data_IF_546124450311
#
_entry.id   IF_546124450311
#
_cell.length_a   1.000
_cell.length_b   1.000
_cell.length_c   1.000
_cell.angle_alpha   90.00
_cell.angle_beta   90.00
_cell.angle_gamma   90.00
#
_symmetry.space_group_name_H-M   'P 1'
#
loop_
_entity.id
_entity.type
_entity.pdbx_description
1 polymer ?
#
# COMPACT_ATOMS: atom_id res chain seq x y z
N UNK A 1 -41.19 -51.99 -52.63
CA UNK A 1 -40.92 -50.35 -52.45
C UNK A 1 -40.90 -49.47 -50.86
N UNK A 2 -39.51 -49.63 -50.08
CA UNK A 2 -39.72 -49.55 -48.85
C UNK A 2 -39.19 -48.24 -48.49
N UNK A 3 -39.39 -47.04 -48.25
CA UNK A 3 -38.85 -46.13 -47.46
C UNK A 3 -37.52 -46.00 -46.60
N UNK A 4 -36.05 -45.56 -47.05
CA UNK A 4 -35.04 -45.34 -46.59
C UNK A 4 -34.71 -44.71 -44.94
N UNK A 5 -34.25 -45.22 -43.99
CA UNK A 5 -33.22 -44.36 -42.75
C UNK A 5 -32.84 -43.64 -42.89
N UNK A 6 -32.98 -42.51 -42.67
CA UNK A 6 -32.54 -40.94 -42.64
C UNK A 6 -32.65 -40.77 -41.14
N UNK A 7 -31.08 -41.39 -41.35
CA UNK A 7 -30.22 -41.03 -39.64
C UNK A 7 -30.13 -39.37 -39.30
N UNK A 8 -31.04 -39.48 -37.94
CA UNK A 8 -31.04 -38.02 -36.85
C UNK A 8 -29.21 -38.15 -36.43
N UNK A 9 -28.69 -37.16 -36.78
CA UNK A 9 -27.51 -36.55 -35.91
C UNK A 9 -27.94 -36.14 -34.56
N UNK A 10 -27.31 -37.02 -33.54
CA UNK A 10 -26.85 -36.57 -31.99
C UNK A 10 -26.73 -35.62 -31.73
N UNK A 11 -27.65 -34.37 -31.75
CA UNK A 11 -27.52 -32.92 -30.61
C UNK A 11 -26.10 -33.20 -29.60
N UNK A 12 -25.00 -32.61 -29.98
CA UNK A 12 -24.31 -32.67 -28.85
C UNK A 12 -24.88 -30.83 -27.74
N UNK A 13 -25.32 -31.63 -26.34
CA UNK A 13 -25.49 -30.79 -25.79
C UNK A 13 -24.01 -30.02 -25.58
N UNK A 14 -24.15 -28.74 -25.73
CA UNK A 14 -22.70 -27.80 -24.93
C UNK A 14 -23.51 -27.52 -23.54
N UNK A 15 -22.75 -28.35 -22.66
CA UNK A 15 -22.82 -27.90 -21.18
C UNK A 15 -22.58 -26.66 -21.04
N UNK A 16 -23.49 -25.73 -20.76
CA UNK A 16 -23.59 -24.42 -20.54
C UNK A 16 -23.37 -24.36 -18.63
N UNK A 17 -21.92 -24.77 -18.29
CA UNK A 17 -21.94 -24.62 -17.07
C UNK A 17 -22.29 -23.28 -16.49
N UNK A 18 -23.59 -23.35 -15.55
CA UNK A 18 -24.33 -22.30 -14.95
C UNK A 18 -22.38 -21.35 -14.22
N UNK A 19 -22.74 -19.93 -14.47
CA UNK A 19 -21.71 -19.20 -14.31
C UNK A 19 -22.09 -19.47 -12.65
N UNK A 20 -21.23 -19.57 -11.95
CA UNK A 20 -20.73 -19.49 -10.54
C UNK A 20 -21.23 -18.06 -10.13
N UNK A 21 -22.12 -17.59 -8.62
CA UNK A 21 -22.27 -16.04 -8.38
C UNK A 21 -21.15 -15.94 -7.20
N UNK A 22 -21.10 -14.87 -7.13
CA UNK A 22 -20.67 -13.79 -5.73
C UNK A 22 -21.20 -13.31 -5.01
N UNK A 23 -21.26 -12.74 -4.19
CA UNK A 23 -21.57 -11.48 -3.06
C UNK A 23 -20.10 -10.33 -3.66
N UNK A 24 -20.66 -9.15 -3.56
CA UNK A 24 -19.66 -7.73 -3.70
C UNK A 24 -20.23 -6.89 -3.20
N UNK A 25 -19.30 -6.37 -2.39
CA UNK A 25 -19.66 -4.47 -1.77
C UNK A 25 -19.73 -3.42 -2.96
N UNK A 26 -20.04 -2.98 -3.71
CA UNK A 26 -19.94 -2.22 -4.77
C UNK A 26 -20.55 -0.75 -4.42
N UNK A 27 -20.00 0.19 -4.95
CA UNK A 27 -20.28 1.62 -5.38
C UNK A 27 -21.14 2.18 -6.57
N UNK A 28 -22.61 2.21 -6.95
CA UNK A 28 -23.20 2.59 -8.01
C UNK A 28 -22.53 3.75 -8.52
N UNK A 29 -22.42 4.53 -8.31
CA UNK A 29 -21.73 5.64 -8.55
C UNK A 29 -20.80 6.94 -8.26
N UNK A 30 -19.79 7.73 -8.35
CA UNK A 30 -19.41 8.38 -7.37
C UNK A 30 -19.85 9.39 -6.08
N UNK A 31 -19.73 8.59 -4.87
CA UNK A 31 -20.51 9.54 -3.53
C UNK A 31 -21.47 8.74 -3.14
N UNK A 32 -22.13 7.70 -4.01
CA UNK A 32 -23.20 6.98 -3.35
C UNK A 32 -22.70 5.73 -2.12
N UNK A 33 -23.87 5.72 -1.16
CA UNK A 33 -23.06 5.07 -0.16
C UNK A 33 -22.81 3.23 -0.95
N UNK A 34 -22.15 2.16 -0.08
CA UNK A 34 -21.67 0.80 -0.55
C UNK A 34 -23.32 0.16 -0.64
N UNK A 35 -23.75 -0.58 -1.52
CA UNK A 35 -24.56 -1.69 -1.86
C UNK A 35 -23.92 -2.72 -2.12
N UNK A 36 -24.96 -4.14 -1.13
CA UNK A 36 -24.18 -5.70 -1.32
C UNK A 36 -24.88 -6.09 -2.74
N UNK A 37 -24.51 -6.69 -3.72
CA UNK A 37 -24.95 -6.73 -5.05
C UNK A 37 -24.66 -8.87 -5.21
N UNK A 38 -25.10 -9.45 -6.06
CA UNK A 38 -24.51 -10.50 -6.72
C UNK A 38 -23.87 -10.24 -8.16
N UNK A 39 -22.75 -10.60 -8.33
CA UNK A 39 -22.46 -10.93 -9.96
C UNK A 39 -21.66 -12.34 -10.06
N UNK A 40 -21.32 -12.41 -11.46
CA UNK A 40 -20.14 -13.74 -11.37
C UNK A 40 -18.59 -13.77 -10.76
N UNK A 41 -18.46 -14.82 -10.61
CA UNK A 41 -17.24 -15.08 -10.56
C UNK A 41 -15.97 -14.83 -11.54
N UNK A 42 -15.45 -14.22 -12.07
CA UNK A 42 -14.54 -13.96 -13.27
C UNK A 42 -13.27 -15.43 -12.88
N UNK A 43 -13.38 -15.65 -14.16
CA UNK A 43 -12.29 -16.44 -14.55
C UNK A 43 -10.95 -15.77 -14.37
N UNK A 44 -9.53 -16.59 -14.22
CA UNK A 44 -8.13 -16.19 -13.70
C UNK A 44 -8.16 -16.23 -15.50
N UNK A 45 -7.26 -14.97 -15.74
CA UNK A 45 -6.36 -14.80 -17.53
C UNK A 45 -5.11 -15.06 -17.26
N UNK A 46 -4.17 -14.92 -18.40
CA UNK A 46 -3.08 -14.95 -18.37
C UNK A 46 -2.17 -14.34 -17.07
N UNK A 47 -1.67 -14.93 -16.42
CA UNK A 47 -0.45 -14.13 -15.13
C UNK A 47 -1.65 -13.23 -14.06
N UNK A 48 -2.69 -14.04 -14.11
CA UNK A 48 -3.51 -14.05 -13.11
C UNK A 48 -4.20 -15.18 -12.34
N UNK A 49 -4.25 -15.25 -11.04
CA UNK A 49 -5.10 -16.11 -9.92
C UNK A 49 -6.38 -15.56 -9.39
N UNK A 50 -6.92 -16.47 -9.28
CA UNK A 50 -8.37 -16.31 -8.61
C UNK A 50 -7.75 -16.52 -6.82
N UNK A 51 -8.23 -15.87 -6.52
CA UNK A 51 -8.09 -16.06 -5.05
C UNK A 51 -9.65 -15.99 -4.27
N UNK A 52 -10.22 -16.68 -3.15
CA UNK A 52 -11.76 -16.66 -2.58
C UNK A 52 -10.76 -15.56 -1.39
N UNK A 53 -11.42 -14.88 -0.92
CA UNK A 53 -10.78 -13.91 -0.29
C UNK A 53 -11.50 -14.36 1.18
N UNK A 54 -10.86 -14.01 2.06
CA UNK A 54 -11.51 -14.65 3.55
C UNK A 54 -11.29 -12.98 4.25
N UNK A 55 -10.02 -11.81 4.19
CA UNK A 55 -10.02 -10.62 4.79
C UNK A 55 -10.03 -9.59 3.84
N UNK A 56 -10.05 -8.94 3.50
CA UNK A 56 -10.00 -7.09 2.99
C UNK A 56 -9.34 -5.89 4.41
N UNK A 57 -8.69 -5.72 4.04
CA UNK A 57 -8.07 -4.41 4.73
C UNK A 57 -8.48 -3.19 4.23
N UNK A 58 -8.97 -2.29 5.38
CA UNK A 58 -9.54 -0.99 4.98
C UNK A 58 -8.39 0.64 4.68
N UNK A 59 -8.21 1.19 3.45
CA UNK A 59 -7.23 2.11 3.17
C UNK A 59 -8.07 3.43 2.69
N UNK A 60 -7.53 4.36 3.23
CA UNK A 60 -8.10 5.87 3.08
C UNK A 60 -8.08 5.95 1.30
N UNK A 61 -7.43 5.29 0.46
CA UNK A 61 -7.33 5.29 -0.52
C UNK A 61 -9.04 4.62 -1.45
N UNK A 62 -9.30 3.44 -0.49
CA UNK A 62 -10.38 2.97 -0.93
C UNK A 62 -12.21 4.26 -0.30
N UNK A 63 -11.94 4.90 0.59
CA UNK A 63 -12.54 5.93 0.87
C UNK A 63 -12.81 6.90 -0.43
N UNK A 64 -11.40 7.69 -0.74
CA UNK A 64 -11.18 8.68 -2.05
C UNK A 64 -11.21 7.52 -3.45
N UNK A 65 -11.27 6.39 -3.52
CA UNK A 65 -11.84 6.04 -4.85
C UNK A 65 -13.14 5.81 -4.87
N UNK A 66 -14.40 5.78 -3.85
CA UNK A 66 -15.70 5.89 -3.81
C UNK A 66 -16.31 7.35 -3.67
N UNK A 67 -15.36 8.46 -3.23
CA UNK A 67 -15.91 9.81 -3.46
C UNK A 67 -15.76 10.39 -4.11
N UNK A 68 -14.39 10.24 -4.53
CA UNK A 68 -13.68 11.27 -5.70
C UNK A 68 -13.57 10.25 -7.24
N UNK A 69 -13.62 8.98 -7.13
CA UNK A 69 -13.67 8.18 -8.67
C UNK A 69 -12.06 8.16 -8.78
N UNK A 70 -11.04 8.32 -7.66
CA UNK A 70 -9.44 8.27 -7.74
C UNK A 70 -9.35 6.99 -8.52
N UNK A 71 -8.51 7.09 -9.29
CA UNK A 71 -8.27 5.73 -10.20
C UNK A 71 -9.21 4.67 -10.33
N UNK A 72 -10.59 5.28 -10.20
CA UNK A 72 -11.40 3.84 -10.94
C UNK A 72 -11.84 4.47 -12.42
N UNK A 73 -12.15 3.51 -13.24
CA UNK A 73 -11.73 3.94 -14.90
C UNK A 73 -13.52 3.92 -14.94
N UNK A 74 -14.36 3.25 -14.68
CA UNK A 74 -15.79 3.31 -14.31
C UNK A 74 -16.79 3.04 -13.14
N UNK A 75 -17.78 3.29 -13.27
CA UNK A 75 -19.12 3.14 -11.98
C UNK A 75 -19.82 1.93 -12.72
N UNK A 76 -20.97 1.44 -12.07
CA UNK A 76 -20.82 0.57 -10.43
C UNK A 76 -19.27 0.00 -10.74
N UNK A 77 -18.44 0.01 -9.63
CA UNK A 77 -16.97 -0.37 -8.78
C UNK A 77 -17.33 -1.18 -7.64
N UNK A 78 -16.21 -2.40 -7.77
CA UNK A 78 -15.82 -3.02 -6.48
C UNK A 78 -14.83 -2.21 -6.24
N UNK A 79 -14.26 -1.59 -4.83
CA UNK A 79 -13.85 -1.12 -4.22
C UNK A 79 -12.65 -2.19 -3.26
N UNK A 80 -11.65 -1.37 -2.66
CA UNK A 80 -10.81 -2.72 -2.01
C UNK A 80 -9.58 -2.47 -2.44
N UNK A 81 -8.46 -2.41 -1.93
CA UNK A 81 -7.28 -2.67 -2.67
C UNK A 81 -6.36 -3.63 -1.91
N UNK A 82 -6.17 -4.06 -0.74
CA UNK A 82 -5.57 -5.35 0.29
C UNK A 82 -6.39 -6.50 0.44
N UNK A 83 -5.68 -7.53 0.39
CA UNK A 83 -6.34 -8.60 0.05
C UNK A 83 -5.87 -9.71 1.16
N UNK A 84 -6.59 -11.01 1.76
CA UNK A 84 -5.64 -12.06 1.84
C UNK A 84 -7.06 -13.17 1.88
N UNK A 85 -6.57 -14.67 1.28
CA UNK A 85 -7.21 -15.48 0.77
C UNK A 85 -6.52 -16.57 0.43
N UNK A 86 -7.50 -17.48 0.10
CA UNK A 86 -7.04 -18.85 -0.62
C UNK A 86 -6.99 -18.92 -2.32
N UNK A 87 -5.65 -19.67 -2.76
CA UNK A 87 -5.63 -19.33 -4.23
C UNK A 87 -6.91 -20.69 -4.48
N UNK A 88 -7.70 -20.13 -5.83
CA UNK A 88 -8.93 -20.79 -6.35
C UNK A 88 -8.61 -21.85 -7.12
N UNK A 89 -7.69 -20.27 -8.39
CA UNK A 89 -7.52 -21.46 -9.62
C UNK A 89 -5.99 -20.36 -10.44
N UNK A 90 -6.11 -20.88 -11.39
CA UNK A 90 -4.55 -20.11 -11.71
C UNK A 90 -4.61 -20.08 -12.82
N UNK A 91 -4.58 -18.87 -13.60
CA UNK A 91 -4.78 -18.44 -14.86
C UNK A 91 -3.29 -18.70 -15.81
N UNK A 92 -3.52 -19.41 -17.20
CA UNK A 92 -2.33 -19.07 -17.86
C UNK A 92 -1.17 -18.69 -17.52
N UNK A 93 0.32 -19.46 -17.52
CA UNK A 93 1.53 -19.04 -17.17
C UNK A 93 1.87 -18.52 -15.96
N UNK A 94 1.25 -19.01 -14.98
CA UNK A 94 1.51 -18.76 -13.43
C UNK A 94 2.44 -20.27 -13.29
N UNK A 95 3.28 -19.95 -12.96
CA UNK A 95 4.14 -20.90 -12.30
C UNK A 95 3.56 -21.50 -11.03
N UNK A 96 3.15 -23.12 -11.22
CA UNK A 96 2.51 -23.44 -10.60
C UNK A 96 3.33 -24.13 -9.07
N UNK A 97 4.79 -23.69 -9.44
CA UNK A 97 5.81 -23.82 -7.96
C UNK A 97 5.88 -22.81 -7.29
N UNK A 98 5.53 -21.88 -7.86
CA UNK A 98 5.65 -20.57 -6.72
C UNK A 98 4.54 -20.59 -5.98
N UNK A 99 3.18 -20.79 -6.75
CA UNK A 99 1.40 -20.25 -6.16
C UNK A 99 1.08 -21.68 -6.86
N UNK A 100 -0.08 -21.83 -5.92
CA UNK A 100 -0.91 -23.42 -6.24
C UNK A 100 -2.11 -23.07 -5.64
N UNK A 101 -3.45 -23.84 -5.98
CA UNK A 101 -4.88 -24.10 -5.51
C UNK A 101 -4.50 -24.69 -3.90
N UNK A 102 -5.34 -23.66 -3.14
CA UNK A 102 -4.71 -23.92 -1.79
C UNK A 102 -4.25 -23.25 -0.80
N UNK A 103 -3.32 -22.26 -1.66
CA UNK A 103 -1.86 -21.74 -1.07
C UNK A 103 -3.03 -20.47 0.02
N UNK A 104 -2.18 -20.30 0.85
CA UNK A 104 -2.68 -18.81 1.64
C UNK A 104 -1.85 -17.81 1.32
N UNK A 105 -2.77 -16.86 0.68
CA UNK A 105 -2.01 -15.53 -0.05
C UNK A 105 -2.68 -14.55 0.48
N UNK A 106 -1.72 -13.26 0.63
CA UNK A 106 -1.83 -11.71 0.91
C UNK A 106 -1.42 -11.27 -0.94
N UNK A 107 -1.66 -9.63 -0.93
CA UNK A 107 -1.68 -8.72 -2.12
C UNK A 107 -1.86 -7.78 -2.12
N UNK A 108 -1.64 -6.79 -2.60
CA UNK A 108 -2.71 -5.46 -2.61
C UNK A 108 -2.79 -5.44 -4.36
N UNK A 109 -3.96 -5.03 -4.70
CA UNK A 109 -4.97 -4.98 -5.99
C UNK A 109 -3.71 -3.65 -7.12
N UNK A 110 -3.86 -4.16 -8.47
CA UNK A 110 -3.04 -3.14 -9.04
C UNK A 110 -3.61 -2.59 -10.16
N UNK A 111 -5.15 -3.58 -10.44
CA UNK A 111 -5.73 -3.11 -11.86
C UNK A 111 -7.34 -2.34 -11.03
N UNK A 112 -7.33 -1.08 -11.85
CA UNK A 112 -8.78 -0.13 -11.62
C UNK A 112 -10.13 -1.02 -11.97
N UNK A 113 -10.38 -2.07 -11.92
CA UNK A 113 -11.85 -3.04 -12.59
C UNK A 113 -11.88 -3.60 -11.45
N UNK A 114 -13.32 -3.63 -11.62
CA UNK A 114 -14.63 -4.26 -10.16
C UNK A 114 -14.17 -5.61 -10.31
N UNK A 115 -13.14 -6.50 -11.11
CA UNK A 115 -12.67 -8.08 -11.00
C UNK A 115 -11.69 -8.03 -9.65
N UNK A 116 -10.62 -7.03 -9.67
CA UNK A 116 -9.60 -7.23 -9.12
C UNK A 116 -10.01 -6.07 -7.18
N UNK A 117 -10.93 -5.49 -7.15
CA UNK A 117 -11.53 -5.51 -5.99
C UNK A 117 -11.41 -6.19 -4.73
N UNK A 118 -11.49 -5.68 -3.81
CA UNK A 118 -11.20 -6.79 -2.76
C UNK A 118 -12.29 -7.15 -1.84
N UNK A 119 -13.02 -5.62 -2.13
CA UNK A 119 -14.84 -5.76 -1.55
C UNK A 119 -15.74 -6.95 -2.18
N UNK A 120 -15.19 -8.10 -2.64
CA UNK A 120 -15.93 -9.09 -2.75
C UNK A 120 -15.70 -10.43 -2.45
N UNK A 121 -16.00 -11.88 -2.94
CA UNK A 121 -15.91 -12.85 -2.34
C UNK A 121 -14.49 -13.60 -2.77
N UNK A 122 -14.53 -13.59 -4.25
CA UNK A 122 -13.40 -13.95 -5.05
C UNK A 122 -12.94 -13.14 -6.06
N UNK A 123 -11.75 -12.55 -6.38
CA UNK A 123 -11.38 -11.37 -7.17
C UNK A 123 -9.70 -11.70 -7.90
N UNK A 124 -9.89 -11.31 -9.01
CA UNK A 124 -8.64 -11.11 -9.94
C UNK A 124 -7.45 -10.85 -9.25
N UNK A 125 -6.16 -11.41 -9.29
CA UNK A 125 -5.05 -10.65 -8.69
C UNK A 125 -3.65 -10.68 -9.86
N UNK A 126 -2.77 -10.45 -9.85
CA UNK A 126 -1.58 -10.49 -10.57
C UNK A 126 -0.76 -11.48 -9.91
N UNK A 127 -0.34 -12.07 -10.49
CA UNK A 127 0.17 -13.98 -9.59
C UNK A 127 1.66 -13.41 -9.26
N UNK A 128 2.34 -12.33 -10.14
CA UNK A 128 3.72 -11.47 -9.53
C UNK A 128 3.59 -10.68 -8.29
N UNK A 129 2.11 -10.96 -8.10
CA UNK A 129 2.24 -9.35 -6.62
C UNK A 129 0.98 -9.87 -5.33
N UNK A 130 1.21 -11.37 -5.60
CA UNK A 130 0.68 -12.36 -4.95
C UNK A 130 1.80 -13.23 -3.83
N UNK A 131 1.54 -13.03 -2.41
CA UNK A 131 2.60 -13.63 -2.03
C UNK A 131 2.31 -14.75 -0.89
N UNK A 132 2.57 -15.92 -0.34
CA UNK A 132 2.40 -16.48 0.70
C UNK A 132 2.53 -16.19 1.83
N UNK A 133 1.53 -16.14 3.05
CA UNK A 133 1.43 -15.95 4.01
C UNK A 133 2.10 -16.94 4.86
N UNK A 134 2.78 -16.58 6.13
CA UNK A 134 3.44 -17.66 6.67
C UNK A 134 2.66 -18.21 7.35
N UNK A 135 2.65 -19.40 8.14
CA UNK A 135 1.90 -20.47 9.22
C UNK A 135 1.20 -19.34 9.95
N UNK A 136 2.42 -18.77 10.94
CA UNK A 136 2.20 -18.18 12.10
C UNK A 136 1.02 -16.86 11.36
N UNK A 137 0.96 -16.41 10.40
CA UNK A 137 0.00 -14.94 10.42
C UNK A 137 -1.41 -15.96 10.51
N UNK A 138 -2.65 -15.02 10.89
CA UNK A 138 -3.68 -14.95 9.94
C UNK A 138 -3.95 -14.44 8.81
N UNK A 139 -5.17 -14.38 8.18
CA UNK A 139 -5.90 -14.00 7.34
C UNK A 139 -5.80 -12.39 7.43
N UNK A 140 -6.54 -12.03 8.26
CA UNK A 140 -6.96 -10.65 8.97
C UNK A 140 -5.51 -9.85 9.11
N UNK A 141 -4.67 -10.66 9.64
CA UNK A 141 -3.37 -10.41 9.90
C UNK A 141 -2.50 -9.75 8.61
N UNK A 142 -2.90 -10.98 7.89
CA UNK A 142 -2.03 -10.98 6.92
C UNK A 142 -2.66 -9.29 5.75
N UNK A 143 -3.70 -9.37 5.58
CA UNK A 143 -4.12 -8.16 5.06
C UNK A 143 -3.86 -6.92 5.37
N UNK A 144 -3.11 -6.74 6.50
CA UNK A 144 -2.93 -5.43 6.81
C UNK A 144 -1.66 -5.15 6.14
N UNK A 145 -1.03 -5.97 6.03
CA UNK A 145 0.65 -5.61 5.44
C UNK A 145 0.75 -4.91 3.85
N UNK A 146 0.16 -5.59 2.82
CA UNK A 146 0.84 -5.06 1.29
C UNK A 146 0.93 -4.04 1.09
N UNK A 147 -0.63 -2.88 0.87
CA UNK A 147 -0.04 -1.32 0.60
C UNK A 147 0.98 -0.97 1.80
N UNK A 148 0.32 -0.78 3.16
CA UNK A 148 1.38 -0.14 3.73
C UNK A 148 2.72 -0.70 3.67
N UNK A 149 3.20 -1.66 3.47
CA UNK A 149 4.43 -2.11 3.74
C UNK A 149 5.14 -1.87 2.37
N UNK A 150 4.30 -1.67 1.17
CA UNK A 150 5.01 -1.69 -0.50
C UNK A 150 4.83 -0.35 -0.26
N UNK A 151 4.07 0.72 0.09
CA UNK A 151 4.27 2.57 0.52
C UNK A 151 5.64 2.78 1.12
N UNK A 152 5.66 2.05 2.16
CA UNK A 152 7.23 2.38 3.50
C UNK A 152 8.47 1.66 2.36
N UNK A 153 7.93 0.77 1.84
CA UNK A 153 9.42 0.13 1.14
C UNK A 153 9.90 0.79 0.06
N UNK A 154 8.61 1.16 -1.03
CA UNK A 154 8.98 2.11 -2.10
C UNK A 154 9.64 3.39 -1.78
N UNK A 155 8.78 4.19 -0.86
CA UNK A 155 9.70 5.28 -0.49
C UNK A 155 10.96 5.30 -0.16
N UNK A 156 11.43 4.40 1.02
CA UNK A 156 12.55 4.56 1.29
C UNK A 156 13.77 3.76 1.12
N UNK A 157 13.05 2.98 -0.23
CA UNK A 157 14.86 1.51 -1.10
C UNK A 157 13.99 1.82 -2.10
N UNK A 158 13.00 1.85 -2.62
CA UNK A 158 13.29 2.11 -4.31
C UNK A 158 14.39 2.90 -5.01
N UNK A 159 15.09 2.49 -6.27
CA UNK A 159 15.56 3.24 -7.19
C UNK A 159 14.89 4.82 -7.26
N UNK A 160 15.86 6.13 -7.54
CA UNK A 160 15.30 7.23 -7.46
C UNK A 160 15.06 7.14 -9.39
N UNK A 161 13.50 7.64 -9.56
CA UNK A 161 13.01 7.62 -10.99
C UNK A 161 11.16 7.75 -10.26
N UNK A 162 10.70 7.15 -11.48
CA UNK A 162 8.96 7.45 -11.81
C UNK A 162 8.36 6.97 -10.43
N UNK A 163 8.64 6.50 -9.88
CA UNK A 163 7.96 5.54 -8.74
C UNK A 163 8.49 6.41 -7.45
N UNK A 164 9.12 7.20 -7.42
CA UNK A 164 9.62 7.81 -6.14
C UNK A 164 10.51 6.46 -5.44
N UNK A 165 11.59 7.36 -4.41
CA UNK A 165 12.73 6.43 -3.80
C UNK A 165 13.28 7.33 -2.93
N UNK A 166 13.98 6.64 -2.07
CA UNK A 166 15.16 7.65 -1.67
C UNK A 166 16.84 6.78 -1.98
N UNK A 167 16.34 5.22 -2.92
CA UNK A 167 17.15 4.63 -3.08
C UNK A 167 18.05 4.39 -1.70
N UNK A 168 17.78 3.96 -0.63
CA UNK A 168 18.63 3.41 0.57
C UNK A 168 18.48 2.05 0.52
N UNK A 169 20.33 1.12 1.14
CA UNK A 169 19.93 0.20 1.06
C UNK A 169 18.63 -0.71 2.13
N UNK A 170 18.26 -1.43 1.57
CA UNK A 170 17.20 -1.99 2.12
C UNK A 170 17.61 -2.58 3.33
N UNK A 171 17.25 -3.21 4.29
CA UNK A 171 17.35 -4.31 5.27
C UNK A 171 17.52 -5.80 4.61
N UNK A 172 16.87 -6.05 3.70
CA UNK A 172 16.80 -7.40 3.21
C UNK A 172 17.99 -7.38 1.80
N UNK A 173 18.66 -6.41 1.56
CA UNK A 173 20.19 -6.84 0.99
C UNK A 173 21.05 -6.46 1.87
N UNK A 174 22.35 -6.77 1.01
CA UNK A 174 23.45 -7.52 1.09
C UNK A 174 23.81 -5.98 2.09
N UNK A 175 24.45 -6.18 3.21
CA UNK A 175 24.66 -5.27 4.09
C UNK A 175 23.82 -3.82 4.24
N UNK A 176 22.93 -3.86 4.30
CA UNK A 176 21.65 -3.03 3.89
C UNK A 176 21.14 -2.92 5.51
N UNK A 177 21.07 -4.48 6.37
CA UNK A 177 20.90 -4.51 8.04
C UNK A 177 21.53 -3.37 8.82
N UNK A 178 20.98 -2.68 9.77
CA UNK A 178 21.57 -2.04 10.60
C UNK A 178 22.75 -1.06 9.99
N UNK A 179 22.62 -0.73 8.61
CA UNK A 179 23.80 0.01 7.61
C UNK A 179 23.46 1.81 7.98
N UNK A 180 22.27 2.54 8.40
CA UNK A 180 22.39 3.21 8.66
C UNK A 180 22.26 4.04 10.58
N UNK A 181 23.47 2.94 11.27
CA UNK A 181 23.60 3.95 12.68
C UNK A 181 24.27 5.22 12.63
N UNK A 182 23.65 5.42 13.80
CA UNK A 182 23.85 7.27 13.91
C UNK A 182 23.37 8.10 13.02
N UNK A 183 22.64 7.89 12.53
CA UNK A 183 21.82 8.78 11.03
C UNK A 183 20.31 9.03 12.09
N UNK A 184 19.87 10.31 12.79
CA UNK A 184 18.66 10.19 13.11
C UNK A 184 17.75 9.95 11.68
N UNK A 185 16.24 9.33 12.29
CA UNK A 185 14.90 9.87 11.15
C UNK A 185 13.73 10.04 11.91
N UNK A 186 13.02 11.17 11.60
CA UNK A 186 11.60 11.49 11.61
C UNK A 186 10.56 10.53 10.93
N UNK A 187 9.64 10.12 11.66
CA UNK A 187 8.15 10.06 11.28
C UNK A 187 7.16 10.56 11.48
N UNK A 188 6.68 11.33 10.68
CA UNK A 188 4.99 12.45 10.91
C UNK A 188 4.14 11.27 11.23
N UNK A 189 3.20 10.95 12.31
CA UNK A 189 2.29 10.03 12.16
C UNK A 189 2.40 8.98 12.03
N UNK A 190 3.49 8.25 12.95
CA UNK A 190 3.81 7.11 13.27
C UNK A 190 2.96 5.54 13.87
N UNK A 191 1.54 6.43 14.44
CA UNK A 191 0.63 5.42 15.00
C UNK A 191 -0.30 4.92 13.60
N UNK A 192 -0.45 5.16 12.75
CA UNK A 192 -1.14 4.85 11.53
C UNK A 192 -0.44 3.88 10.99
N UNK A 193 -0.92 3.05 10.10
CA UNK A 193 -0.14 1.65 9.21
C UNK A 193 0.76 1.78 8.49
N UNK A 194 0.70 3.19 7.61
CA UNK A 194 2.04 3.49 7.32
C UNK A 194 3.22 3.70 7.86
N UNK A 195 3.13 4.70 9.04
CA UNK A 195 3.92 4.76 10.17
C UNK A 195 4.76 3.96 11.11
N UNK A 196 3.66 2.99 11.50
CA UNK A 196 4.18 1.64 12.41
C UNK A 196 5.17 1.04 11.26
N UNK A 197 5.22 0.60 9.98
CA UNK A 197 5.94 -0.22 8.63
C UNK A 197 7.14 0.42 8.93
N UNK A 198 6.90 2.17 8.46
CA UNK A 198 8.17 3.25 8.68
C UNK A 198 9.22 2.87 9.74
N UNK A 199 8.46 3.06 10.92
CA UNK A 199 9.05 2.86 12.06
C UNK A 199 10.07 1.43 12.41
N UNK A 200 9.29 0.54 12.20
CA UNK A 200 10.44 -0.98 11.94
C UNK A 200 11.08 -0.75 10.82
N UNK A 201 10.67 -0.60 9.50
CA UNK A 201 11.43 -0.24 8.54
C UNK A 201 13.21 0.36 9.02
N UNK A 202 13.21 1.63 9.37
CA UNK A 202 13.87 2.10 9.97
C UNK A 202 15.09 2.00 10.83
N UNK A 203 13.93 1.21 11.72
CA UNK A 203 15.19 0.61 13.01
C UNK A 203 15.54 -1.08 12.15
N UNK A 204 15.34 -1.72 11.53
CA UNK A 204 15.95 -2.61 10.99
C UNK A 204 17.14 -1.95 10.01
N UNK A 205 16.69 -1.03 9.25
CA UNK A 205 17.81 -0.20 8.75
C UNK A 205 19.17 0.43 9.80
N UNK A 206 18.78 0.63 10.62
CA UNK A 206 19.63 0.78 11.81
C UNK A 206 19.73 2.34 12.68
N UNK A 207 18.33 2.77 12.05
CA UNK A 207 18.73 4.50 12.04
C UNK A 207 18.47 4.42 13.43
N UNK A 208 19.48 6.17 14.35
CA UNK A 208 19.08 5.94 15.33
C UNK A 208 19.62 7.72 15.73
N UNK A 209 18.96 8.34 16.37
CA UNK A 209 17.46 8.41 17.03
C UNK A 209 16.89 8.17 15.99
N UNK A 210 15.53 7.80 16.70
CA UNK A 210 14.11 7.06 15.09
C UNK A 210 12.76 8.09 16.64
N UNK A 211 12.92 9.20 15.65
CA UNK A 211 12.22 10.41 16.31
C UNK A 211 10.86 10.28 16.06
N UNK A 212 9.58 10.43 16.45
CA UNK A 212 8.11 10.03 15.95
C UNK A 212 7.12 11.14 16.49
N UNK A 213 6.23 11.43 15.56
CA UNK A 213 5.07 12.42 16.35
C UNK A 213 4.04 11.16 16.19
N UNK A 214 3.11 10.90 17.61
CA UNK A 214 1.90 10.69 17.32
C UNK A 214 1.08 11.37 18.66
N UNK A 215 -0.01 10.94 18.86
CA UNK A 215 -1.18 11.42 20.13
C UNK A 215 -0.38 10.66 21.22
N UNK A 216 -0.55 11.29 22.21
CA UNK A 216 0.42 10.66 23.68
C UNK A 216 -0.20 9.02 24.06
N UNK A 217 -1.47 9.24 23.38
CA UNK A 217 -2.27 7.69 23.95
C UNK A 217 -1.11 6.58 23.43
N UNK A 218 -0.98 6.81 22.14
CA UNK A 218 -0.31 5.51 21.23
C UNK A 218 1.22 5.47 21.64
N UNK A 219 2.27 6.48 22.74
CA UNK A 219 3.05 6.42 22.68
C UNK A 219 3.90 5.10 22.58
N UNK A 220 3.15 3.95 23.62
CA UNK A 220 3.37 2.75 23.95
C UNK A 220 3.66 2.00 22.95
N UNK A 221 2.90 2.13 21.54
CA UNK A 221 2.45 1.77 20.52
C UNK A 221 3.76 1.94 19.10
N UNK A 222 3.71 3.41 19.53
CA UNK A 222 4.99 3.13 18.05
C UNK A 222 6.79 2.75 19.21
N UNK A 223 6.98 3.14 20.69
CA UNK A 223 7.84 3.20 21.04
C UNK A 223 7.87 1.12 20.51
N UNK A 224 7.06 0.43 20.80
CA UNK A 224 6.82 -0.75 20.54
C UNK A 224 7.25 -1.22 18.83
N UNK A 225 7.11 -0.61 18.11
CA UNK A 225 7.40 -0.20 16.49
C UNK A 225 8.81 -0.14 16.49
N UNK A 226 9.02 0.63 17.26
CA UNK A 226 11.20 1.42 17.14
C UNK A 226 11.15 2.55 17.32
N UNK A 227 10.20 3.38 17.63
CA UNK A 227 10.82 4.90 18.06
C UNK A 227 11.38 4.94 19.33
N UNK A 228 12.33 5.70 19.44
CA UNK A 228 13.38 5.60 20.05
C UNK A 228 12.97 7.14 20.90
N UNK A 229 12.54 8.23 20.09
CA UNK A 229 12.07 9.26 20.76
C UNK A 229 11.00 9.97 20.55
N UNK A 230 9.58 10.32 21.33
CA UNK A 230 8.37 10.62 21.11
C UNK A 230 8.01 12.23 21.32
N UNK A 231 7.17 12.53 20.36
CA UNK A 231 6.59 13.84 20.48
C UNK A 231 4.77 14.27 20.60
N UNK A 232 4.14 14.33 21.26
CA UNK A 232 3.21 14.63 21.45
C UNK A 232 2.76 15.85 20.31
N UNK A 233 2.06 16.02 18.96
CA UNK A 233 1.47 16.78 18.36
C UNK A 233 0.33 17.73 18.45
N UNK A 234 0.50 17.46 19.74
CA UNK A 234 -1.11 17.93 20.80
C UNK A 234 -0.56 18.88 21.54
N UNK A 235 0.59 18.70 21.98
CA UNK A 235 1.51 19.88 22.58
C UNK A 235 2.40 20.41 22.21
N UNK A 236 3.03 19.72 20.67
CA UNK A 236 3.72 20.32 20.30
C UNK A 236 3.40 20.26 18.49
N UNK A 237 2.57 21.39 18.41
CA UNK A 237 2.16 21.50 17.14
C UNK A 237 3.62 21.31 16.30
N UNK A 238 2.73 21.46 14.62
CA UNK A 238 4.58 21.42 13.64
C UNK A 238 5.03 22.11 13.31
N UNK A 239 4.79 23.74 13.79
CA UNK A 239 5.46 25.05 13.65
C UNK A 239 6.39 24.70 14.96
N UNK A 240 6.11 24.21 15.89
CA UNK A 240 7.14 23.82 16.86
C UNK A 240 8.04 22.64 16.84
N UNK A 241 7.77 22.27 15.87
CA UNK A 241 8.48 20.26 15.88
C UNK A 241 9.81 20.89 15.61
N UNK A 242 10.68 21.56 14.69
CA UNK A 242 12.20 22.05 14.65
C UNK A 242 12.63 22.32 16.13
N UNK A 243 12.04 22.75 16.87
CA UNK A 243 12.53 23.38 18.26
C UNK A 243 12.91 21.80 19.07
N UNK A 244 11.57 20.81 19.22
CA UNK A 244 11.23 19.77 19.54
C UNK A 244 12.77 18.80 18.93
N UNK A 245 12.27 18.69 18.32
CA UNK A 245 13.12 17.83 17.43
C UNK A 245 15.65 18.46 17.86
N UNK A 246 15.29 19.68 18.03
CA UNK A 246 16.66 19.63 17.82
C UNK A 246 17.23 20.05 19.60
N UNK A 247 16.05 19.73 20.77
CA UNK A 247 16.24 19.18 21.58
C UNK A 247 16.90 17.92 22.05
N UNK A 248 16.84 16.98 20.84
CA UNK A 248 16.94 15.46 21.21
C UNK A 248 18.39 15.43 20.00
N UNK A 249 18.09 16.00 18.82
CA UNK A 249 19.65 15.67 18.12
C UNK A 249 19.78 17.40 17.09
N UNK A 250 21.19 16.94 17.51
CA UNK A 250 21.99 17.99 16.36
C UNK A 250 22.04 17.29 15.39
N UNK A 251 22.09 16.26 15.07
CA UNK A 251 22.87 15.77 13.42
C UNK A 251 21.32 16.16 12.87
N UNK A 252 22.05 16.21 11.49
CA UNK A 252 20.90 16.35 10.15
C UNK A 252 20.58 15.20 10.04
N UNK A 253 19.17 15.51 9.67
CA UNK A 253 17.88 14.41 9.52
C UNK A 253 17.88 14.44 8.10
N UNK A 254 18.83 12.85 7.64
CA UNK A 254 18.76 12.72 5.97
C UNK A 254 17.58 12.00 5.66
N UNK A 255 16.66 11.33 6.68
CA UNK A 255 15.12 11.16 6.16
C UNK A 255 13.98 11.82 7.06
N UNK A 256 12.85 12.65 6.67
CA UNK A 256 11.81 12.45 7.16
C UNK A 256 10.83 11.81 6.26
N UNK A 257 10.09 11.28 6.95
CA UNK A 257 9.03 10.17 6.19
C UNK A 257 7.51 10.43 6.95
N UNK A 258 6.57 11.13 5.86
CA UNK A 258 5.49 12.00 6.63
C UNK A 258 4.29 10.86 5.86
N UNK A 259 3.95 10.39 7.11
CA UNK A 259 2.67 9.25 7.05
C UNK A 259 1.43 10.34 6.76
N UNK A 260 1.00 11.65 7.18
CA UNK A 260 -0.13 11.96 7.26
C UNK A 260 -0.43 12.97 6.23
N UNK A 261 0.56 13.79 5.34
CA UNK A 261 0.61 14.47 3.80
C UNK A 261 -0.32 15.50 3.99
N UNK A 262 -0.33 16.30 5.37
CA UNK A 262 -1.39 17.08 5.24
C UNK A 262 -0.25 18.79 4.90
N UNK A 263 -1.01 19.83 4.39
CA UNK A 263 0.20 20.90 4.36
C UNK A 263 1.44 21.40 5.66
N UNK A 264 0.70 21.43 6.64
CA UNK A 264 1.02 21.72 8.15
C UNK A 264 2.73 20.75 8.39
N UNK A 265 2.10 19.31 8.02
CA UNK A 265 3.09 18.15 8.54
C UNK A 265 4.12 18.42 6.98
N UNK A 266 3.81 18.76 5.96
CA UNK A 266 4.78 18.96 4.92
C UNK A 266 5.70 19.59 4.94
N UNK A 267 5.01 21.04 5.15
CA UNK A 267 5.95 21.96 5.57
C UNK A 267 7.12 21.58 7.20
N UNK A 268 6.54 21.35 7.64
CA UNK A 268 7.55 20.73 8.72
C UNK A 268 8.15 20.40 8.52
N UNK A 269 7.86 18.60 8.05
CA UNK A 269 8.87 17.87 7.21
C UNK A 269 10.18 18.30 6.24
N UNK A 270 9.36 19.66 5.61
CA UNK A 270 10.49 20.34 4.95
C UNK A 270 11.56 21.00 5.69
N UNK A 271 11.29 21.89 6.52
CA UNK A 271 12.03 22.65 7.24
C UNK A 271 13.12 21.38 8.46
N UNK A 272 12.60 20.55 8.55
CA UNK A 272 13.47 19.81 9.63
C UNK A 272 14.19 18.77 8.51
N UNK A 273 14.12 18.49 7.33
CA UNK A 273 14.83 17.85 6.19
C UNK A 273 16.38 18.29 6.19
N UNK A 274 17.45 17.71 6.20
CA UNK A 274 18.76 18.21 6.02
C UNK A 274 19.04 18.73 4.28
N UNK A 275 19.74 19.90 4.49
CA UNK A 275 20.88 19.35 2.77
C UNK A 275 20.89 18.27 2.12
N UNK A 276 20.92 18.03 1.54
CA UNK A 276 21.15 16.58 0.88
C UNK A 276 20.21 15.34 1.17
N UNK A 277 19.11 15.78 2.19
CA UNK A 277 18.11 14.58 2.78
C UNK A 277 16.88 14.39 1.87
N UNK A 278 16.20 13.71 2.24
CA UNK A 278 14.87 13.45 1.81
C UNK A 278 13.83 13.81 2.34
N UNK A 279 12.70 14.12 2.40
CA UNK A 279 11.36 13.82 2.66
C UNK A 279 10.69 12.61 1.44
N UNK A 280 9.95 11.39 2.35
CA UNK A 280 9.19 11.11 1.80
C UNK A 280 7.70 10.87 2.60
N UNK A 281 7.28 11.54 1.06
CA UNK A 281 5.12 11.54 1.77
C UNK A 281 4.38 10.44 0.91
N UNK A 282 3.48 9.95 2.30
CA UNK A 282 2.53 8.81 1.40
C UNK A 282 1.07 9.48 1.71
N UNK A 283 0.01 10.37 0.83
CA UNK A 283 -1.28 10.16 1.14
C UNK A 283 -1.63 11.20 0.05
N UNK A 284 -1.00 12.40 -0.16
CA UNK A 284 -1.73 13.33 -1.08
C UNK A 284 -0.69 14.47 -1.60
N UNK A 285 -0.59 15.19 -2.04
CA UNK A 285 -0.29 16.37 -2.29
C UNK A 285 -0.50 17.74 -2.06
N UNK A 286 -1.12 18.11 -1.04
CA UNK A 286 -1.45 19.38 -0.75
C UNK A 286 -1.36 20.61 -0.06
N UNK A 287 -0.20 20.26 0.18
CA UNK A 287 1.19 21.20 0.50
C UNK A 287 2.14 21.56 -0.48
N UNK A 288 2.04 21.43 -2.37
CA UNK A 288 2.89 21.92 -2.79
C UNK A 288 3.58 22.33 -2.94
N UNK A 289 2.68 23.45 -3.06
CA UNK A 289 2.84 25.15 -4.09
C UNK A 289 3.90 25.74 -3.07
N UNK A 290 4.09 25.78 -1.95
CA UNK A 290 4.91 26.63 -1.26
C UNK A 290 6.33 25.76 -0.90
N UNK A 291 6.18 24.75 -1.12
CA UNK A 291 8.15 24.02 -0.80
C UNK A 291 8.72 23.93 -2.55
N UNK A 292 8.00 24.33 -3.38
CA UNK A 292 8.48 23.79 -4.51
C UNK A 292 9.88 24.79 -4.80
N UNK A 293 10.50 25.97 -4.14
CA UNK A 293 10.83 26.90 -4.30
C UNK A 293 12.18 26.64 -3.53
N UNK A 294 12.58 25.25 -2.96
CA UNK A 294 13.75 24.62 -2.61
C UNK A 294 13.75 23.09 -3.21
N UNK A 295 13.40 22.86 -3.98
CA UNK A 295 13.17 21.23 -4.32
C UNK A 295 14.46 21.16 -5.65
N UNK A 296 15.27 20.52 -5.18
CA UNK A 296 16.23 20.10 -7.05
C UNK A 296 15.75 19.12 -7.45
N UNK A 297 15.22 17.71 -6.95
CA UNK A 297 14.68 16.84 -7.51
C UNK A 297 13.13 16.77 -6.61
N UNK A 298 12.21 16.70 -7.54
CA UNK A 298 10.71 16.25 -7.44
C UNK A 298 10.39 14.75 -7.99
N UNK A 299 9.73 13.73 -7.15
CA UNK A 299 9.14 12.76 -7.85
C UNK A 299 7.67 12.45 -7.33
N UNK A 300 6.98 12.35 -7.75
CA UNK A 300 5.74 11.90 -7.98
C UNK A 300 5.23 10.82 -8.46
N UNK A 301 4.37 10.15 -7.50
CA UNK A 301 3.86 8.78 -8.13
C UNK A 301 2.36 8.27 -7.35
N UNK A 302 1.26 8.87 -8.52
CA UNK A 302 -0.14 8.58 -7.44
C UNK A 302 0.14 9.78 -6.49
N UNK A 303 -0.64 9.24 -5.22
CA UNK A 303 -0.55 9.79 -3.47
C UNK A 303 0.87 9.72 -3.12
N UNK A 304 1.85 9.66 -3.18
CA UNK A 304 3.17 9.19 -2.90
C UNK A 304 4.02 10.64 -3.81
N UNK A 305 5.16 11.33 -2.88
CA UNK A 305 5.99 12.10 -3.35
C UNK A 305 6.94 11.96 -2.73
N UNK A 306 8.66 12.00 -3.45
CA UNK A 306 9.67 12.02 -2.48
C UNK A 306 10.44 13.34 -3.30
N UNK A 307 10.88 13.89 -2.33
CA UNK A 307 11.43 15.35 -2.51
C UNK A 307 12.91 15.20 -1.72
N UNK A 308 13.99 16.11 -2.50
CA UNK A 308 15.51 15.91 -2.07
C UNK A 308 15.42 17.39 -1.91
N UNK A 309 16.02 17.68 -0.45
CA UNK A 309 16.30 19.16 0.07
C UNK A 309 17.73 19.48 -0.16
N UNK A 310 17.58 21.18 -0.95
CA UNK A 310 19.29 21.33 -1.31
C UNK A 310 19.41 22.43 -0.57
N UNK A 311 20.74 23.08 0.01
CA UNK A 311 21.03 24.26 0.69
C UNK A 311 20.53 25.35 -0.06
N UNK A 312 19.20 26.25 1.05
CA UNK A 312 19.03 27.82 0.31
C UNK A 312 19.88 28.46 -0.42
N UNK A 313 19.36 28.96 -1.49
CA UNK A 313 20.31 29.95 -2.52
C UNK A 313 20.94 31.01 -1.80
#
# INVERSE_FOLDING_TARGET
>A
MTPSDASIPTSHRSQHRAMSIQKALLVEVKGAPFIVVTRPIPTPGPGEVLVKMAAAALNPIDHKMGVLGFRLDEFPAVLGIDGAGTVEALGEGVDSGELQKGDRVLFERLKFASDYGTFQQYALINAKRTYKIPATLSFEQAATFPLCLTTVAIGLYAPYGPRGGVAFTAPWQDGGLGKYKDRPALVIGGSGSVGQFALQMLKLSGFNPIIVTASTHNEAYVRAAGATHFIDYHTTPYDALSGAVARITSTPLPIVFDAIAHDDTQQAAWALTAPGGWQSVSGGLDGISDALEKVVKLQVSGAKMVARVDEPV
#
